data_IF_386130517330
#
_entry.id   IF_386130517330
#
_cell.length_a   1.000
_cell.length_b   1.000
_cell.length_c   1.000
_cell.angle_alpha   90.00
_cell.angle_beta   90.00
_cell.angle_gamma   90.00
#
_symmetry.space_group_name_H-M   'P 1'
#
loop_
_entity.id
_entity.type
_entity.pdbx_description
1 polymer ?
#
# COMPACT_ATOMS: atom_id res chain seq x y z
N UNK A 1 21.21 47.58 12.26
CA UNK A 1 19.36 47.40 11.27
C UNK A 1 19.26 46.78 10.57
N UNK A 2 18.31 45.80 10.51
CA UNK A 2 17.64 45.05 10.18
C UNK A 2 17.35 43.70 10.81
N UNK A 3 15.79 43.69 11.29
CA UNK A 3 14.99 42.87 11.71
C UNK A 3 14.26 41.97 10.71
N UNK A 4 14.86 41.16 10.26
CA UNK A 4 14.34 39.68 9.89
C UNK A 4 13.11 38.64 11.30
N UNK A 5 12.15 38.90 11.52
CA UNK A 5 11.48 38.38 11.93
C UNK A 5 11.10 36.81 11.22
N UNK A 6 11.13 36.40 12.55
CA UNK A 6 10.70 34.64 12.56
C UNK A 6 9.13 34.53 12.47
N UNK A 7 8.93 33.67 11.35
CA UNK A 7 7.38 33.11 10.99
C UNK A 7 7.38 31.74 11.11
N UNK A 8 6.60 31.66 12.84
CA UNK A 8 6.26 30.52 13.11
C UNK A 8 4.57 29.97 12.59
N UNK A 9 4.37 29.50 11.72
CA UNK A 9 3.23 28.72 11.46
C UNK A 9 3.17 27.27 12.32
N UNK A 10 2.46 27.18 13.57
CA UNK A 10 1.88 26.34 14.01
C UNK A 10 0.54 26.24 13.59
N UNK A 11 0.41 25.21 12.92
CA UNK A 11 -0.98 24.77 12.53
C UNK A 11 -1.43 23.70 13.28
N UNK A 12 -2.23 23.88 14.48
CA UNK A 12 -3.10 22.78 15.21
C UNK A 12 -3.84 22.66 14.29
N UNK A 13 -4.27 21.06 13.90
CA UNK A 13 -5.36 21.30 12.98
C UNK A 13 -5.78 19.70 14.00
N UNK A 14 -6.96 20.10 14.93
CA UNK A 14 -7.53 18.81 15.97
C UNK A 14 -8.68 19.04 14.99
N UNK A 15 -8.45 17.50 14.39
CA UNK A 15 -9.53 16.64 13.64
C UNK A 15 -10.38 15.32 14.36
N UNK A 16 -10.84 15.92 15.35
CA UNK A 16 -11.73 14.57 15.74
C UNK A 16 -13.13 14.32 15.22
N UNK A 17 -12.78 13.20 14.27
CA UNK A 17 -14.25 12.93 13.77
C UNK A 17 -14.34 10.97 13.84
N UNK A 18 -15.12 10.97 14.74
CA UNK A 18 -16.09 9.72 15.20
C UNK A 18 -16.41 9.17 14.31
N UNK A 19 -15.57 8.20 13.73
CA UNK A 19 -16.50 7.10 12.35
C UNK A 19 -17.39 5.99 13.61
N UNK A 20 -18.88 6.28 13.54
CA UNK A 20 -19.83 5.88 14.02
C UNK A 20 -19.79 4.42 13.57
N UNK A 21 -19.74 3.37 13.71
CA UNK A 21 -19.85 2.04 12.73
C UNK A 21 -21.61 1.94 13.06
N UNK A 22 -22.12 1.85 11.94
CA UNK A 22 -23.36 1.23 12.03
C UNK A 22 -23.52 -0.15 12.52
N UNK A 23 -23.65 -0.28 13.68
CA UNK A 23 -24.44 -1.68 14.16
C UNK A 23 -25.33 -2.08 13.64
N UNK A 24 -25.42 -3.08 12.98
CA UNK A 24 -26.51 -3.69 12.78
C UNK A 24 -27.01 -4.36 13.22
N UNK A 25 -28.34 -3.98 14.09
CA UNK A 25 -29.31 -5.19 14.88
C UNK A 25 -30.14 -5.83 14.18
N UNK A 26 -29.71 -7.18 14.44
CA UNK A 26 -30.84 -8.36 14.32
C UNK A 26 -31.74 -8.23 14.82
N UNK A 27 -32.77 -7.66 14.52
CA UNK A 27 -34.30 -7.87 15.31
C UNK A 27 -34.72 -9.61 14.73
N UNK A 28 -35.07 -10.03 16.16
CA UNK A 28 -35.44 -11.10 15.95
C UNK A 28 -36.86 -11.41 16.49
N UNK A 29 -37.85 -11.77 15.16
CA UNK A 29 -39.55 -11.74 15.52
C UNK A 29 -39.75 -13.20 16.43
N UNK A 30 -39.82 -12.63 17.89
CA UNK A 30 -40.98 -13.38 19.04
C UNK A 30 -42.35 -13.04 18.40
N UNK A 31 -42.57 -14.73 17.92
CA UNK A 31 -43.51 -15.12 17.42
C UNK A 31 -44.58 -15.85 19.40
N UNK A 32 -45.47 -15.00 19.70
CA UNK A 32 -45.84 -15.48 21.27
C UNK A 32 -47.39 -16.40 20.41
N UNK A 33 -47.17 -17.03 21.24
CA UNK A 33 -47.97 -18.78 21.72
C UNK A 33 -49.97 -18.34 21.25
N UNK A 34 -50.65 -18.91 20.06
CA UNK A 34 -51.98 -18.91 20.34
C UNK A 34 -52.37 -20.40 19.26
N UNK A 35 -52.45 -21.70 19.77
CA UNK A 35 -54.22 -22.20 19.93
C UNK A 35 -53.81 -23.49 19.86
N UNK A 36 -54.64 -23.62 21.30
CA UNK A 36 -55.55 -25.36 21.95
C UNK A 36 -56.08 -25.89 21.07
N UNK A 37 -55.65 -27.53 21.47
CA UNK A 37 -56.51 -28.37 20.58
C UNK A 37 -57.23 -28.86 19.27
N UNK A 38 -56.10 -29.98 18.54
CA UNK A 38 -56.43 -30.85 18.14
C UNK A 38 -56.14 -32.05 18.06
N UNK A 39 -55.84 -32.70 19.49
CA UNK A 39 -55.20 -34.02 19.33
C UNK A 39 -56.11 -35.59 19.03
N UNK A 40 -56.14 -35.94 17.79
CA UNK A 40 -56.41 -36.53 17.32
C UNK A 40 -56.16 -36.71 15.70
N UNK A 41 -55.78 -35.67 15.08
CA UNK A 41 -55.06 -36.08 13.81
C UNK A 41 -53.64 -36.96 13.35
N UNK A 42 -53.16 -36.40 14.62
CA UNK A 42 -51.53 -36.54 14.21
C UNK A 42 -50.80 -38.26 13.74
N UNK A 43 -51.69 -39.44 14.25
CA UNK A 43 -51.25 -40.02 13.58
C UNK A 43 -51.05 -40.98 12.63
N UNK A 44 -52.23 -39.98 11.47
CA UNK A 44 -51.93 -40.92 10.26
C UNK A 44 -51.45 -39.69 8.89
N UNK A 45 -50.61 -38.74 9.68
CA UNK A 45 -50.06 -37.36 8.47
C UNK A 45 -48.66 -37.31 8.92
N UNK A 46 -47.70 -38.10 10.84
CA UNK A 46 -46.96 -38.48 10.68
C UNK A 46 -45.70 -39.26 9.98
N UNK A 47 -46.60 -40.48 9.16
CA UNK A 47 -46.28 -41.45 8.34
C UNK A 47 -45.91 -40.88 7.20
N UNK A 48 -46.73 -39.92 6.59
CA UNK A 48 -46.35 -39.19 4.81
C UNK A 48 -45.39 -38.07 5.12
N UNK A 49 -44.82 -37.54 6.41
CA UNK A 49 -44.35 -36.39 6.16
C UNK A 49 -42.31 -36.96 6.71
N UNK A 50 -42.58 -38.39 6.84
CA UNK A 50 -41.37 -38.61 6.98
C UNK A 50 -40.53 -39.21 6.25
N UNK A 51 -41.30 -39.53 4.80
CA UNK A 51 -40.82 -40.18 3.63
C UNK A 51 -40.77 -38.74 2.67
N UNK A 52 -41.00 -37.57 2.88
CA UNK A 52 -41.04 -36.22 1.75
C UNK A 52 -39.79 -35.89 2.72
N UNK A 53 -39.19 -35.88 3.71
CA UNK A 53 -38.26 -35.18 4.68
C UNK A 53 -36.91 -35.95 4.07
N UNK A 54 -37.17 -37.01 3.91
CA UNK A 54 -35.49 -37.58 3.28
C UNK A 54 -34.93 -37.21 2.05
N UNK A 55 -35.84 -36.52 1.01
CA UNK A 55 -35.24 -36.24 -0.04
C UNK A 55 -34.42 -34.59 -0.11
N UNK A 56 -34.92 -33.73 0.44
CA UNK A 56 -34.83 -32.68 0.51
C UNK A 56 -32.89 -32.36 0.95
N UNK A 57 -32.28 -33.53 1.67
CA UNK A 57 -31.14 -33.44 2.30
C UNK A 57 -29.77 -33.76 1.74
N UNK A 58 -30.69 -34.40 0.09
CA UNK A 58 -29.32 -35.00 -1.04
C UNK A 58 -29.08 -33.25 -1.89
N UNK A 59 -30.22 -32.56 -2.23
CA UNK A 59 -29.80 -31.36 -3.06
C UNK A 59 -28.83 -30.41 -2.51
N UNK A 60 -28.91 -30.34 -1.34
CA UNK A 60 -28.19 -29.01 -0.87
C UNK A 60 -26.62 -29.22 -0.80
N UNK A 61 -26.22 -30.41 -0.96
CA UNK A 61 -24.79 -31.18 -0.59
C UNK A 61 -23.77 -31.00 -1.93
N UNK A 62 -24.76 -30.76 -3.00
CA UNK A 62 -23.59 -30.90 -3.99
C UNK A 62 -23.37 -29.21 -4.71
N UNK A 63 -24.40 -28.59 -4.09
CA UNK A 63 -24.18 -26.79 -4.61
C UNK A 63 -23.17 -26.66 -3.60
N UNK A 64 -22.71 -26.66 -2.50
CA UNK A 64 -21.90 -26.30 -1.43
C UNK A 64 -20.44 -26.88 -2.17
N UNK A 65 -20.40 -28.29 -2.60
CA UNK A 65 -19.14 -28.65 -3.22
C UNK A 65 -18.69 -28.04 -4.14
N UNK A 66 -19.65 -27.86 -5.09
CA UNK A 66 -19.34 -26.98 -6.17
C UNK A 66 -18.79 -25.25 -6.16
N UNK A 67 -19.44 -24.87 -5.25
CA UNK A 67 -18.83 -23.66 -4.88
C UNK A 67 -17.37 -23.88 -4.00
N UNK A 68 -17.47 -24.55 -2.99
CA UNK A 68 -16.04 -25.02 -2.68
C UNK A 68 -14.92 -24.86 -3.24
N UNK A 69 -15.48 -26.08 -4.48
CA UNK A 69 -14.36 -26.32 -5.80
C UNK A 69 -14.15 -25.04 -6.71
N UNK A 70 -15.09 -24.02 -6.71
CA UNK A 70 -14.70 -23.09 -7.27
C UNK A 70 -13.72 -22.00 -6.69
N UNK A 71 -14.01 -21.63 -5.17
CA UNK A 71 -13.28 -21.17 -4.62
C UNK A 71 -11.66 -21.61 -4.57
N UNK A 72 -11.76 -23.03 -4.26
CA UNK A 72 -10.18 -23.69 -4.15
C UNK A 72 -9.65 -22.97 -5.32
N UNK A 73 -10.27 -23.29 -6.79
CA UNK A 73 -9.46 -23.13 -8.37
C UNK A 73 -9.34 -21.79 -8.18
N UNK A 74 -10.23 -20.79 -7.59
CA UNK A 74 -10.29 -18.94 -7.98
C UNK A 74 -8.85 -18.77 -7.05
N UNK A 75 -8.94 -19.50 -5.54
CA UNK A 75 -7.80 -19.10 -5.01
C UNK A 75 -6.46 -19.05 -5.70
N UNK A 76 -6.18 -20.67 -6.03
CA UNK A 76 -5.12 -21.05 -6.79
C UNK A 76 -4.92 -20.56 -8.02
N UNK A 77 -5.63 -19.47 -8.57
CA UNK A 77 -5.42 -18.58 -9.79
C UNK A 77 -5.28 -17.51 -9.53
N UNK A 78 -5.46 -16.72 -8.09
CA UNK A 78 -4.78 -15.28 -7.97
C UNK A 78 -3.66 -15.17 -7.91
N UNK A 79 -3.08 -13.91 -8.78
CA UNK A 79 -1.71 -13.81 -9.12
C UNK A 79 -1.31 -14.24 -7.95
N UNK A 80 0.13 -14.37 -7.74
CA UNK A 80 0.80 -13.67 -6.32
C UNK A 80 1.33 -12.31 -7.00
N UNK A 81 0.77 -11.50 -6.17
CA UNK A 81 1.10 -10.12 -6.23
C UNK A 81 2.03 -10.13 -6.61
N UNK A 82 2.72 -9.70 -8.00
CA UNK A 82 3.98 -9.80 -7.97
C UNK A 82 4.57 -8.37 -7.61
N UNK A 83 5.56 -8.13 -6.54
CA UNK A 83 6.19 -7.50 -6.23
C UNK A 83 6.84 -6.31 -7.28
N UNK A 84 6.93 -5.10 -6.59
CA UNK A 84 7.90 -4.32 -7.31
C UNK A 84 8.92 -4.55 -7.82
N UNK A 85 9.59 -4.39 -9.08
CA UNK A 85 10.59 -4.59 -9.48
C UNK A 85 11.23 -3.01 -9.61
N UNK A 86 12.57 -3.18 -9.22
CA UNK A 86 13.55 -2.28 -9.41
C UNK A 86 15.07 -2.22 -9.86
N UNK A 87 15.81 -1.48 -9.96
CA UNK A 87 16.81 -1.34 -10.51
C UNK A 87 17.15 -1.07 -9.41
N UNK A 88 18.70 -1.79 -9.00
CA UNK A 88 19.40 -1.60 -7.55
C UNK A 88 20.75 -1.82 -8.39
N UNK A 89 21.87 -1.05 -7.49
CA UNK A 89 23.27 -0.87 -8.09
C UNK A 89 23.41 -1.54 -6.83
N UNK A 90 24.25 -3.03 -7.41
CA UNK A 90 24.90 -3.68 -6.52
C UNK A 90 26.48 -3.99 -7.05
N UNK A 91 27.74 -3.33 -6.16
CA UNK A 91 28.84 -3.37 -6.70
C UNK A 91 28.92 -2.25 -7.72
N UNK A 92 28.52 -1.39 -7.97
CA UNK A 92 28.40 -0.38 -9.07
C UNK A 92 28.12 -1.33 -10.67
N UNK A 93 27.24 -2.56 -10.35
CA UNK A 93 26.41 -3.04 -11.75
C UNK A 93 24.74 -2.45 -11.06
N UNK A 94 24.01 -1.99 -12.51
CA UNK A 94 23.40 -2.10 -12.59
C UNK A 94 22.21 -3.19 -12.80
N UNK A 95 21.73 -4.01 -11.72
CA UNK A 95 20.81 -5.09 -11.76
C UNK A 95 18.60 -4.72 -11.97
N UNK A 96 17.76 -5.72 -12.49
CA UNK A 96 16.54 -5.48 -11.84
C UNK A 96 16.50 -6.61 -11.39
N UNK A 97 15.95 -6.50 -9.64
CA UNK A 97 15.92 -6.67 -8.44
C UNK A 97 13.91 -6.71 -8.23
N UNK A 98 13.39 -7.83 -8.17
CA UNK A 98 11.80 -7.84 -7.72
C UNK A 98 11.51 -8.73 -6.22
N UNK A 99 11.25 -7.66 -5.25
CA UNK A 99 11.14 -8.14 -4.00
C UNK A 99 9.46 -7.32 -3.43
N UNK A 100 8.82 -8.55 -2.91
CA UNK A 100 7.23 -8.22 -2.77
C UNK A 100 7.18 -7.38 -1.30
N UNK A 101 7.71 -7.32 -0.66
CA UNK A 101 8.07 -6.64 0.21
C UNK A 101 8.36 -4.78 0.16
N UNK A 102 8.83 -4.16 -1.36
CA UNK A 102 9.08 -3.07 -1.55
C UNK A 102 7.91 -2.66 -2.08
N UNK A 103 8.11 -1.22 -1.41
CA UNK A 103 6.54 -0.47 -2.37
C UNK A 103 7.22 1.16 -3.20
N UNK A 104 8.37 0.89 -2.97
CA UNK A 104 8.90 2.10 -3.93
C UNK A 104 9.99 1.67 -4.29
N UNK A 105 10.84 2.59 -5.94
CA UNK A 105 12.07 2.04 -6.03
C UNK A 105 12.78 3.99 -6.08
N UNK A 106 14.23 3.50 -5.32
CA UNK A 106 14.27 5.02 -5.73
C UNK A 106 15.37 5.48 -6.48
N UNK A 107 15.97 6.60 -6.25
CA UNK A 107 16.65 7.08 -7.11
C UNK A 107 18.27 7.92 -6.94
N UNK A 108 18.96 7.83 -6.42
CA UNK A 108 19.81 8.65 -6.12
C UNK A 108 20.37 9.41 -7.11
N UNK A 109 20.82 10.52 -7.71
CA UNK A 109 21.57 10.67 -8.90
C UNK A 109 22.92 11.19 -8.87
N UNK A 110 23.78 10.94 -10.17
CA UNK A 110 24.95 10.75 -9.74
C UNK A 110 24.90 12.71 -9.55
N UNK A 111 26.18 12.95 -8.42
CA UNK A 111 26.02 14.36 -8.21
C UNK A 111 27.92 14.52 -8.45
N UNK A 112 28.15 16.03 -8.58
CA UNK A 112 29.74 16.59 -8.21
C UNK A 112 29.48 17.11 -6.57
N UNK A 113 30.48 16.60 -5.77
CA UNK A 113 30.23 17.33 -4.71
C UNK A 113 31.92 17.69 -4.38
N UNK A 114 32.06 18.57 -4.31
CA UNK A 114 33.62 19.88 -4.42
C UNK A 114 34.22 19.55 -6.37
N UNK A 115 35.16 18.66 -6.13
CA UNK A 115 35.86 17.93 -8.00
C UNK A 115 35.61 16.34 -7.55
N UNK A 116 35.11 15.89 -7.32
CA UNK A 116 34.85 14.41 -7.16
C UNK A 116 33.21 14.20 -7.33
N UNK A 117 33.30 12.90 -8.58
CA UNK A 117 32.07 12.80 -8.63
C UNK A 117 31.69 11.65 -7.91
N UNK A 118 30.52 11.77 -7.27
CA UNK A 118 29.74 10.75 -6.52
C UNK A 118 28.77 9.91 -6.98
N UNK A 119 29.08 8.99 -7.59
CA UNK A 119 28.28 7.73 -8.17
C UNK A 119 26.78 7.70 -7.78
N UNK A 120 25.74 7.98 -8.42
CA UNK A 120 24.40 7.43 -7.72
C UNK A 120 24.42 6.14 -7.86
N UNK A 121 22.91 5.87 -7.05
CA UNK A 121 22.47 4.45 -6.36
C UNK A 121 21.08 4.85 -6.98
N UNK A 122 21.00 4.00 -7.36
CA UNK A 122 19.32 2.76 -7.36
C UNK A 122 19.02 1.70 -6.85
N UNK A 123 18.11 1.88 -5.81
CA UNK A 123 17.23 0.69 -5.09
C UNK A 123 16.12 0.37 -4.63
N UNK A 124 15.33 -0.56 -3.90
CA UNK A 124 14.33 -0.78 -3.77
C UNK A 124 13.85 -0.55 -2.47
N UNK A 125 12.63 0.54 -1.75
CA UNK A 125 12.51 0.75 -0.50
C UNK A 125 11.33 0.05 -0.17
N UNK A 126 11.45 -0.89 0.98
CA UNK A 126 10.85 -1.63 1.85
C UNK A 126 10.50 -1.06 3.02
N UNK A 127 9.82 -1.83 4.04
CA UNK A 127 9.70 -1.44 5.60
C UNK A 127 10.99 -1.77 6.23
N UNK A 128 12.20 -2.26 6.49
CA UNK A 128 13.04 -2.53 6.62
C UNK A 128 14.59 -1.48 6.52
N UNK A 129 14.09 -0.52 5.44
CA UNK A 129 15.34 0.12 4.75
C UNK A 129 14.91 1.82 4.92
N UNK A 130 13.48 2.10 4.85
CA UNK A 130 13.67 3.38 5.57
C UNK A 130 11.67 3.78 5.81
N UNK A 131 11.67 4.96 6.33
CA UNK A 131 10.52 5.66 6.96
C UNK A 131 9.36 5.62 6.18
N UNK A 132 8.42 4.64 5.57
CA UNK A 132 7.83 4.71 4.73
C UNK A 132 6.34 5.69 4.70
N UNK A 133 6.28 5.78 6.02
CA UNK A 133 5.46 6.91 6.15
C UNK A 133 5.20 8.28 5.74
N UNK A 134 6.06 9.39 5.13
CA UNK A 134 6.32 9.98 4.73
C UNK A 134 5.82 9.73 3.18
N UNK A 135 6.22 9.24 2.48
CA UNK A 135 5.87 8.78 1.39
C UNK A 135 4.92 7.93 0.84
N UNK A 136 4.33 7.33 1.92
CA UNK A 136 3.21 7.13 1.63
C UNK A 136 1.76 7.74 2.08
N UNK A 137 1.84 8.99 2.45
CA UNK A 137 0.95 10.22 2.77
C UNK A 137 1.13 11.30 1.70
N UNK A 138 2.30 10.70 0.81
CA UNK A 138 2.93 12.44 -0.05
C UNK A 138 2.03 11.21 -1.68
N UNK A 139 2.05 9.99 -1.53
CA UNK A 139 1.15 9.27 -2.40
C UNK A 139 -0.44 9.28 -2.32
N UNK A 140 -0.53 8.97 -1.45
CA UNK A 140 -2.14 9.19 -1.04
C UNK A 140 -2.62 10.36 -1.23
N UNK A 141 -2.14 11.37 -1.91
CA UNK A 141 -2.54 12.65 -2.24
C UNK A 141 -3.05 12.47 -3.69
N UNK A 142 -2.50 11.20 -4.37
CA UNK A 142 -3.05 10.65 -5.93
C UNK A 142 -4.50 10.86 -6.17
N UNK A 143 -5.35 11.57 -6.68
CA UNK A 143 -6.34 11.34 -7.16
C UNK A 143 -6.49 11.33 -8.28
N UNK A 144 -7.55 10.54 -8.93
CA UNK A 144 -7.37 9.61 -10.16
C UNK A 144 -7.02 10.49 -11.51
N UNK A 145 -7.78 12.10 -11.38
CA UNK A 145 -7.31 13.24 -11.98
C UNK A 145 -5.78 13.71 -12.06
N UNK A 146 -5.14 13.91 -10.85
CA UNK A 146 -3.92 14.30 -10.14
C UNK A 146 -3.37 13.38 -9.61
N UNK A 147 -2.10 12.08 -10.23
CA UNK A 147 -1.72 11.50 -10.34
C UNK A 147 -0.26 11.79 -9.71
N UNK A 148 0.05 11.57 -8.63
CA UNK A 148 1.82 12.01 -8.38
C UNK A 148 2.42 10.76 -8.68
N UNK A 149 3.06 10.80 -9.76
CA UNK A 149 4.27 9.48 -10.05
C UNK A 149 5.56 9.43 -9.42
N UNK A 150 6.21 10.61 -8.83
CA UNK A 150 7.27 10.67 -8.19
C UNK A 150 7.43 11.89 -7.20
N UNK A 151 8.10 11.56 -5.84
CA UNK A 151 8.18 12.55 -5.11
C UNK A 151 9.98 12.77 -4.90
N UNK A 152 10.46 13.76 -4.88
CA UNK A 152 11.84 13.80 -4.58
C UNK A 152 12.22 15.11 -3.30
N UNK A 153 13.18 14.62 -2.93
CA UNK A 153 13.39 15.60 -1.49
C UNK A 153 14.64 15.74 -2.22
N UNK A 154 15.02 16.90 -1.22
CA UNK A 154 16.11 17.17 -1.23
C UNK A 154 16.68 17.15 0.52
N UNK A 155 17.49 16.54 1.53
CA UNK A 155 17.86 16.22 2.62
C UNK A 155 19.31 16.89 2.96
N UNK A 156 18.92 17.76 4.42
CA UNK A 156 20.45 17.94 5.03
C UNK A 156 20.60 17.34 5.96
N UNK A 157 21.69 16.53 5.76
CA UNK A 157 22.19 15.73 7.15
C UNK A 157 22.85 16.63 8.11
N UNK A 158 22.62 16.66 9.37
CA UNK A 158 23.85 17.30 10.79
C UNK A 158 24.43 16.37 11.09
N UNK A 159 25.61 16.19 10.82
CA UNK A 159 26.36 15.23 11.20
C UNK A 159 26.86 15.66 12.11
N UNK A 160 27.16 17.50 12.51
CA UNK A 160 28.16 18.27 13.72
C UNK A 160 28.38 17.50 15.01
N UNK A 161 26.68 16.59 15.41
CA UNK A 161 27.24 16.41 16.52
C UNK A 161 28.12 15.71 17.07
N UNK A 162 28.87 14.03 15.77
CA UNK A 162 29.45 13.32 15.79
C UNK A 162 30.88 13.21 15.26
N UNK A 163 30.82 14.58 14.43
CA UNK A 163 32.06 14.65 13.16
C UNK A 163 32.85 15.68 14.02
N UNK A 164 32.41 16.87 14.92
CA UNK A 164 32.90 17.97 15.69
C UNK A 164 34.35 17.94 15.84
N UNK A 165 34.87 16.90 16.12
CA UNK A 165 36.39 16.51 16.50
C UNK A 165 37.43 16.21 15.24
N UNK A 166 36.73 15.36 14.60
CA UNK A 166 37.77 14.82 13.20
C UNK A 166 37.27 15.07 12.37
N UNK A 167 36.35 15.94 11.20
CA UNK A 167 35.84 16.70 10.30
C UNK A 167 34.78 17.77 10.66
N UNK A 168 35.19 18.57 10.65
CA UNK A 168 34.03 19.63 10.69
C UNK A 168 33.86 20.16 9.25
N UNK A 169 34.52 19.83 8.28
CA UNK A 169 34.06 20.16 7.16
C UNK A 169 32.99 18.78 6.33
N UNK A 170 32.92 18.11 6.99
CA UNK A 170 31.92 16.68 6.85
C UNK A 170 30.75 17.24 7.55
N UNK A 171 30.59 18.03 8.78
CA UNK A 171 29.76 17.89 9.35
C UNK A 171 28.01 18.22 9.35
N UNK A 172 27.82 18.78 7.71
CA UNK A 172 26.67 18.94 7.11
C UNK A 172 26.72 18.34 5.76
N UNK A 173 26.19 17.15 5.62
CA UNK A 173 26.02 16.55 3.87
C UNK A 173 24.32 16.88 3.30
N UNK A 174 24.35 16.86 2.20
CA UNK A 174 23.29 17.09 1.28
C UNK A 174 22.98 15.67 0.56
N UNK A 175 21.99 15.36 0.62
CA UNK A 175 21.49 14.42 -0.64
C UNK A 175 20.04 14.52 -1.13
N UNK A 176 20.14 14.24 -2.06
CA UNK A 176 19.01 14.44 -3.57
C UNK A 176 18.21 13.00 -3.83
N UNK A 177 17.16 12.59 -3.73
CA UNK A 177 16.61 11.23 -3.83
C UNK A 177 15.21 11.35 -4.26
N UNK A 178 14.62 10.79 -5.21
CA UNK A 178 13.58 10.92 -5.86
C UNK A 178 13.34 9.15 -5.84
N UNK A 179 11.84 9.17 -5.15
CA UNK A 179 11.15 7.84 -5.32
C UNK A 179 10.16 7.80 -6.29
N UNK A 180 9.20 6.74 -6.97
CA UNK A 180 8.55 6.34 -7.23
C UNK A 180 8.14 5.16 -7.13
N UNK A 181 6.59 4.82 -7.30
CA UNK A 181 5.49 3.58 -6.84
C UNK A 181 5.02 2.59 -8.02
N UNK A 182 6.32 2.57 -9.46
CA UNK A 182 5.48 1.92 -10.57
C UNK A 182 7.44 0.71 -10.60
N UNK A 183 6.62 -0.61 -11.83
CA UNK A 183 8.21 -0.87 -12.12
C UNK A 183 9.30 -0.43 -12.73
N UNK A 184 10.28 -0.43 -12.17
CA UNK A 184 11.29 -0.20 -12.98
C UNK A 184 11.64 1.65 -13.25
N UNK A 185 10.38 2.74 -12.40
CA UNK A 185 11.04 3.83 -12.59
C UNK A 185 12.27 4.66 -12.22
N UNK A 186 12.94 4.18 -11.90
CA UNK A 186 14.29 4.48 -11.29
C UNK A 186 15.29 4.09 -12.77
N UNK A 187 14.78 3.86 -13.48
CA UNK A 187 15.93 3.70 -14.77
C UNK A 187 17.31 4.86 -14.99
N UNK A 188 16.85 5.61 -15.03
CA UNK A 188 17.52 6.58 -15.27
C UNK A 188 18.58 7.05 -14.15
N UNK A 189 20.05 6.97 -14.41
CA UNK A 189 20.76 7.26 -13.61
C UNK A 189 21.72 9.13 -13.63
N UNK A 190 20.56 9.86 -13.88
CA UNK A 190 21.01 10.91 -13.75
C UNK A 190 19.25 11.91 -13.68
N UNK A 191 19.21 13.15 -12.84
CA UNK A 191 18.15 13.65 -12.59
C UNK A 191 17.26 13.89 -13.74
N UNK A 192 18.56 14.98 -15.12
CA UNK A 192 17.74 14.89 -16.08
C UNK A 192 17.08 13.99 -17.06
N UNK A 193 17.72 13.29 -17.11
CA UNK A 193 17.27 12.18 -18.20
C UNK A 193 15.84 11.47 -17.14
N UNK A 194 16.20 11.24 -15.90
CA UNK A 194 15.11 11.09 -14.87
C UNK A 194 13.79 11.65 -15.39
N UNK A 195 13.69 13.03 -14.78
CA UNK A 195 12.53 14.02 -15.53
C UNK A 195 12.47 13.58 -17.02
N UNK A 196 13.39 13.88 -17.68
CA UNK A 196 12.67 13.26 -19.11
C UNK A 196 11.46 12.23 -18.98
N UNK A 197 12.10 11.53 -18.65
CA UNK A 197 11.37 9.92 -18.61
C UNK A 197 10.29 9.89 -17.59
N UNK A 198 10.00 10.73 -16.50
CA UNK A 198 8.78 10.20 -15.98
C UNK A 198 7.93 11.77 -16.88
N UNK A 199 8.43 13.01 -17.35
CA UNK A 199 7.65 13.44 -18.14
C UNK A 199 7.14 12.78 -19.33
N UNK A 200 7.43 11.90 -20.20
CA UNK A 200 7.26 11.52 -21.36
C UNK A 200 5.72 10.38 -21.04
N UNK A 201 6.23 9.53 -19.59
CA UNK A 201 5.33 8.69 -19.24
C UNK A 201 4.33 9.35 -18.94
N UNK A 202 4.48 10.59 -18.31
CA UNK A 202 3.22 11.22 -17.59
C UNK A 202 2.33 11.56 -18.79
N UNK A 203 2.78 11.38 -20.23
CA UNK A 203 2.10 12.04 -21.18
C UNK A 203 1.49 10.70 -21.66
N UNK A 204 1.97 9.53 -21.93
CA UNK A 204 1.48 8.47 -22.32
C UNK A 204 0.51 8.05 -21.51
N UNK A 205 0.29 8.31 -20.24
CA UNK A 205 -0.73 7.70 -19.24
C UNK A 205 -1.86 8.18 -18.90
N UNK A 206 -2.30 9.22 -19.75
CA UNK A 206 -3.66 10.13 -20.27
C UNK A 206 -4.32 10.16 -21.46
#
# INVERSE_FOLDING_TARGET
>A
MNNLQNQQYSSSFSSQRGLLFPLISFDFPVIINKIKTTEQRKKQQQNKQLHNNRRNYCFSSSLFAAIFTFFCVFAAYLPSVAGLACYETVNGKITIVQNDAWRYCALVPATIVGKEMVNGSQFGIGPENDMLGMYNNAFAFSQEEYRILTVCIYERYDFSRFLTMMKPDLAVEFAFRCVCNYDLCNSEPTFSAYLSAIKSESFARR
#
